data_IF_608571118371
#
_entry.id   IF_608571118371
#
_cell.length_a   1.000
_cell.length_b   1.000
_cell.length_c   1.000
_cell.angle_alpha   90.00
_cell.angle_beta   90.00
_cell.angle_gamma   90.00
#
_symmetry.space_group_name_H-M   'P 1'
#
loop_
_entity.id
_entity.type
_entity.pdbx_description
1 polymer ?
#
# COMPACT_ATOMS: atom_id res chain seq x y z
N UNK A 1 -20.97 -13.36 33.14
CA UNK A 1 -19.84 -12.93 33.41
C UNK A 1 -18.79 -14.00 34.16
N UNK A 2 -17.83 -14.57 34.15
CA UNK A 2 -17.31 -15.59 34.61
C UNK A 2 -15.76 -14.61 34.73
N UNK A 3 -16.01 -13.65 35.87
CA UNK A 3 -14.76 -13.42 36.49
C UNK A 3 -13.81 -14.40 37.15
N UNK A 4 -12.63 -14.54 36.56
CA UNK A 4 -11.89 -15.73 37.15
C UNK A 4 -10.38 -14.69 37.48
N UNK A 5 -10.37 -14.54 38.95
CA UNK A 5 -9.23 -14.09 39.41
C UNK A 5 -7.51 -15.20 38.59
N UNK A 6 -6.82 -14.45 38.02
CA UNK A 6 -5.64 -14.90 38.28
C UNK A 6 -4.31 -14.00 38.33
N UNK A 7 -3.29 -14.85 40.19
CA UNK A 7 -2.68 -14.44 40.25
C UNK A 7 -1.47 -14.42 39.39
N UNK A 8 -0.14 -13.19 39.26
CA UNK A 8 0.76 -13.17 38.31
C UNK A 8 2.11 -12.40 38.32
N UNK A 9 2.98 -12.90 38.57
CA UNK A 9 4.11 -12.22 39.12
C UNK A 9 4.71 -11.29 38.18
N UNK A 10 4.38 -11.68 36.55
CA UNK A 10 4.74 -11.04 35.40
C UNK A 10 3.82 -11.09 34.45
N UNK A 11 3.15 -10.04 33.81
CA UNK A 11 2.42 -10.44 32.93
C UNK A 11 2.81 -9.72 31.15
N UNK A 12 2.69 -10.32 30.45
CA UNK A 12 3.37 -9.93 28.61
C UNK A 12 2.10 -9.83 27.98
N UNK A 13 1.95 -8.72 27.87
CA UNK A 13 0.94 -8.13 26.88
C UNK A 13 1.41 -8.34 25.15
N UNK A 14 1.06 -9.46 24.83
CA UNK A 14 1.26 -9.80 23.19
C UNK A 14 0.45 -9.50 22.22
N UNK A 15 -0.67 -8.79 22.32
CA UNK A 15 -1.40 -8.70 21.45
C UNK A 15 -1.72 -8.00 20.31
N UNK A 16 -0.43 -7.73 20.19
CA UNK A 16 0.11 -6.90 18.74
C UNK A 16 0.03 -5.74 18.05
N UNK A 17 -0.41 -5.01 17.34
CA UNK A 17 -0.15 -3.85 17.22
C UNK A 17 -1.67 -3.79 15.82
N UNK A 18 -2.11 -2.18 16.19
CA UNK A 18 -3.29 -1.88 14.63
C UNK A 18 -2.47 -1.92 13.19
N UNK A 19 -2.85 -2.75 12.64
CA UNK A 19 -2.02 -3.22 11.11
C UNK A 19 -3.15 -2.42 10.45
N UNK A 20 -4.40 -1.52 10.85
CA UNK A 20 -4.91 -0.87 9.61
C UNK A 20 -4.32 0.62 9.80
N UNK A 21 -3.71 0.85 10.59
CA UNK A 21 -3.22 2.16 11.81
C UNK A 21 -1.83 2.90 11.27
N UNK A 22 -1.94 2.49 9.31
CA UNK A 22 -0.51 2.50 8.54
C UNK A 22 0.40 4.15 8.73
N UNK A 23 -0.30 4.97 9.19
CA UNK A 23 0.07 6.19 9.64
C UNK A 23 0.09 6.98 10.44
N UNK A 24 -0.81 6.33 11.74
CA UNK A 24 -0.53 6.86 12.75
C UNK A 24 0.50 6.92 14.03
N UNK A 25 0.69 8.64 14.74
CA UNK A 25 0.03 9.27 14.51
C UNK A 25 -0.63 10.45 13.15
N UNK A 26 0.78 10.36 12.67
CA UNK A 26 0.43 11.08 11.72
C UNK A 26 -0.93 11.16 10.61
N UNK A 27 -0.96 12.63 10.22
CA UNK A 27 -2.14 12.93 9.44
C UNK A 27 -1.96 13.50 7.83
N UNK A 28 -1.91 12.41 7.04
CA UNK A 28 -1.28 12.62 5.47
C UNK A 28 -2.55 13.19 4.67
N UNK A 29 -2.37 14.46 4.08
CA UNK A 29 -3.01 15.03 3.66
C UNK A 29 -2.60 15.25 1.52
N UNK A 30 -3.48 15.22 1.38
CA UNK A 30 -2.95 15.08 -0.72
C UNK A 30 -3.63 16.68 -1.53
N UNK A 31 -3.73 16.38 -2.07
CA UNK A 31 -4.33 17.53 -3.15
C UNK A 31 -5.95 17.64 -2.56
N UNK A 32 -6.40 18.93 -2.45
CA UNK A 32 -7.51 19.09 -2.49
C UNK A 32 -8.20 19.31 -1.14
N UNK A 33 -7.38 18.37 0.20
CA UNK A 33 -7.23 18.39 1.16
C UNK A 33 -7.94 16.85 1.65
N UNK A 34 -7.76 16.07 0.65
CA UNK A 34 -7.92 14.36 0.56
C UNK A 34 -7.28 13.95 1.59
N UNK A 35 -7.56 13.01 2.85
CA UNK A 35 -6.66 12.69 3.75
C UNK A 35 -6.39 11.17 3.15
N UNK A 36 -5.53 10.42 3.48
CA UNK A 36 -5.48 8.80 3.56
C UNK A 36 -6.41 8.42 4.06
N UNK A 37 -6.91 8.99 5.34
CA UNK A 37 -7.81 7.51 6.16
C UNK A 37 -9.33 7.99 5.17
N UNK A 38 -9.47 9.03 4.23
CA UNK A 38 -10.42 9.58 3.04
C UNK A 38 -10.38 8.07 2.60
N UNK A 39 -9.12 8.33 1.61
CA UNK A 39 -8.78 7.26 0.55
C UNK A 39 -9.30 5.68 1.25
N UNK A 40 -8.81 5.47 2.42
CA UNK A 40 -8.70 4.00 2.80
C UNK A 40 -10.22 3.32 3.66
N UNK A 41 -11.58 4.71 3.89
CA UNK A 41 -12.76 4.47 4.21
C UNK A 41 -13.19 3.39 4.10
N UNK A 42 -13.39 2.88 2.70
CA UNK A 42 -14.27 1.89 1.78
C UNK A 42 -12.93 0.53 1.66
N UNK A 43 -11.81 0.61 2.30
CA UNK A 43 -10.93 -0.59 2.09
C UNK A 43 -10.00 -0.02 1.65
N UNK A 44 -8.50 -0.87 2.17
CA UNK A 44 -7.37 -0.31 1.92
C UNK A 44 -7.03 -0.17 0.13
N UNK A 45 -6.01 0.91 -0.43
CA UNK A 45 -6.05 0.98 -1.46
C UNK A 45 -4.75 1.42 -1.67
N UNK A 46 -4.00 1.26 -2.41
CA UNK A 46 -2.66 1.68 -3.25
C UNK A 46 -2.76 1.24 -4.34
N UNK A 47 -1.66 2.26 -5.08
CA UNK A 47 -1.00 1.32 -6.69
C UNK A 47 0.31 1.15 -6.58
N UNK A 48 0.13 -0.16 -7.19
CA UNK A 48 1.66 -1.11 -6.92
C UNK A 48 2.22 -0.72 -5.93
N UNK A 49 1.30 -1.06 -4.91
CA UNK A 49 2.02 -1.42 -3.44
C UNK A 49 2.70 0.07 -2.55
N UNK A 50 3.04 1.36 -3.54
CA UNK A 50 4.27 1.90 -3.26
C UNK A 50 3.45 3.40 -3.67
N UNK A 51 1.91 3.89 -4.44
CA UNK A 51 1.68 4.70 -4.15
C UNK A 51 0.06 5.27 -4.10
N UNK A 52 -0.58 6.34 -3.75
CA UNK A 52 -1.57 6.41 -3.72
C UNK A 52 -2.51 7.63 -4.72
N UNK A 53 -3.32 7.83 -5.15
CA UNK A 53 -3.81 8.74 -6.12
C UNK A 53 -4.61 9.72 -5.24
N UNK A 54 -4.25 11.02 -6.03
CA UNK A 54 -4.74 12.69 -4.56
C UNK A 54 -3.58 12.55 -3.95
N UNK A 55 -2.37 12.24 -4.04
CA UNK A 55 -1.25 12.44 -3.07
C UNK A 55 0.02 12.46 -3.93
N UNK A 56 0.39 14.32 -4.63
CA UNK A 56 1.04 14.17 -5.68
C UNK A 56 2.45 13.75 -5.12
N UNK A 57 3.66 13.23 -5.30
CA UNK A 57 5.16 12.86 -5.10
C UNK A 57 4.78 12.31 -3.95
N UNK A 58 3.96 11.67 -3.54
CA UNK A 58 3.96 10.70 -2.55
C UNK A 58 4.07 9.28 -2.55
N UNK A 59 4.90 8.77 -1.46
CA UNK A 59 5.60 7.35 -2.28
C UNK A 59 5.78 6.38 -1.01
N UNK A 60 5.24 5.24 -0.72
CA UNK A 60 5.20 4.48 0.28
C UNK A 60 6.10 3.23 0.46
N UNK A 61 6.64 2.57 1.52
CA UNK A 61 7.61 1.75 1.49
C UNK A 61 6.63 0.62 2.27
N UNK A 62 6.14 -0.58 1.87
CA UNK A 62 6.11 -1.60 2.45
C UNK A 62 4.16 -1.08 2.73
N UNK A 63 3.47 -0.84 1.24
CA UNK A 63 2.04 0.21 1.69
C UNK A 63 1.20 -1.22 1.47
N UNK A 64 -0.18 -0.79 1.82
CA UNK A 64 -1.17 -1.77 1.14
C UNK A 64 -0.98 -2.79 0.10
N UNK A 65 -0.88 -4.30 0.28
CA UNK A 65 -0.95 -4.73 -0.96
C UNK A 65 0.28 -5.51 -0.50
N UNK A 66 1.51 -4.90 -0.24
CA UNK A 66 2.82 -5.51 -0.03
C UNK A 66 3.29 -7.01 -0.18
N UNK A 67 3.89 -7.76 -0.79
CA UNK A 67 3.93 -8.88 -0.64
C UNK A 67 4.91 -9.49 1.11
N UNK A 68 4.81 -9.23 2.08
CA UNK A 68 5.30 -8.98 3.04
C UNK A 68 5.11 -10.58 3.83
N UNK A 69 3.86 -11.02 3.51
CA UNK A 69 3.71 -12.64 3.97
C UNK A 69 4.05 -13.24 3.02
N UNK A 70 4.48 -13.37 1.68
CA UNK A 70 4.81 -14.15 0.97
C UNK A 70 6.41 -13.99 0.68
N UNK A 71 7.09 -12.91 1.07
CA UNK A 71 8.14 -12.39 0.70
C UNK A 71 9.10 -11.97 1.99
N UNK A 72 10.31 -11.91 2.11
CA UNK A 72 11.26 -11.37 2.94
C UNK A 72 11.04 -9.85 2.77
N UNK A 73 10.99 -9.32 4.09
CA UNK A 73 10.01 -8.04 4.00
C UNK A 73 11.39 -6.83 3.16
N UNK A 74 13.09 -8.01 3.75
CA UNK A 74 14.19 -6.53 2.98
C UNK A 74 13.75 -6.85 1.19
N UNK A 75 13.62 -7.88 0.77
CA UNK A 75 13.84 -7.90 -1.15
C UNK A 75 12.50 -6.95 -1.35
N UNK A 76 11.62 -6.61 -0.28
CA UNK A 76 10.22 -6.12 -0.87
C UNK A 76 10.48 -4.84 -1.27
N UNK A 77 11.23 -4.43 0.64
CA UNK A 77 11.62 -3.28 0.97
C UNK A 77 12.56 -2.36 -0.49
N UNK A 78 13.85 -3.23 -1.12
CA UNK A 78 15.20 -3.06 -1.75
C UNK A 78 13.91 -2.61 -3.55
N UNK A 79 13.21 -3.75 -3.97
CA UNK A 79 12.49 -3.73 -5.47
C UNK A 79 11.58 -2.43 -5.49
N UNK A 80 11.03 -1.82 -4.04
CA UNK A 80 10.31 -0.67 -4.28
C UNK A 80 11.09 0.39 -4.07
N UNK A 81 12.50 0.50 -3.23
CA UNK A 81 13.07 1.30 -3.04
C UNK A 81 13.71 1.96 -4.50
N UNK A 82 14.11 1.15 -5.43
CA UNK A 82 14.46 1.06 -6.70
C UNK A 82 13.44 1.30 -7.66
N UNK A 83 12.32 1.71 -7.40
CA UNK A 83 11.50 1.96 -8.17
C UNK A 83 11.44 2.97 -7.96
N UNK A 84 11.03 3.67 -6.21
CA UNK A 84 11.06 4.91 -6.19
C UNK A 84 11.98 5.67 -6.84
N UNK A 85 13.50 5.91 -6.08
CA UNK A 85 14.94 6.16 -7.29
C UNK A 85 14.21 6.37 -8.25
N UNK A 86 14.08 5.70 -9.40
CA UNK A 86 13.80 5.56 -10.68
C UNK A 86 12.65 7.17 -11.02
N UNK A 87 11.64 6.94 -10.51
CA UNK A 87 11.05 8.29 -10.41
C UNK A 87 11.87 9.43 -9.92
N UNK A 88 12.91 9.34 -8.49
CA UNK A 88 13.13 10.80 -8.06
C UNK A 88 14.42 11.13 -8.89
N UNK A 89 14.77 9.88 -9.71
CA UNK A 89 16.12 10.50 -10.69
C UNK A 89 15.24 11.16 -11.99
N UNK A 90 14.31 10.60 -12.49
CA UNK A 90 12.98 11.29 -13.51
C UNK A 90 12.77 12.92 -13.00
N UNK A 91 12.27 13.60 -11.87
CA UNK A 91 12.13 14.36 -11.43
C UNK A 91 13.65 15.01 -11.64
N UNK A 92 14.57 14.74 -10.68
CA UNK A 92 15.82 15.54 -10.57
C UNK A 92 16.20 15.42 -12.20
N UNK A 93 16.11 14.93 -13.45
CA UNK A 93 15.77 15.47 -14.30
C UNK A 93 14.83 16.41 -15.33
N UNK A 94 14.71 17.52 -14.59
CA UNK A 94 13.14 17.81 -14.87
C UNK A 94 12.33 17.18 -15.17
N UNK A 95 11.64 16.45 -15.46
CA UNK A 95 10.81 15.77 -16.40
C UNK A 95 9.47 16.14 -16.00
N UNK A 96 9.22 16.46 -15.03
CA UNK A 96 7.56 16.83 -14.13
C UNK A 96 8.21 17.07 -13.19
N UNK A 97 7.26 17.72 -12.32
CA UNK A 97 7.27 18.57 -10.71
C UNK A 97 6.32 17.76 -10.27
N UNK A 98 5.12 17.23 -10.38
CA UNK A 98 4.30 16.28 -9.81
C UNK A 98 4.45 14.82 -10.97
N UNK A 99 4.09 14.03 -9.65
CA UNK A 99 3.78 12.68 -10.63
C UNK A 99 3.17 12.06 -9.12
N UNK A 100 1.62 11.08 -9.45
CA UNK A 100 1.03 10.69 -8.76
C UNK A 100 0.17 9.56 -10.03
N UNK A 101 -0.46 8.15 -9.24
CA UNK A 101 -1.08 7.13 -9.85
C UNK A 101 -2.70 8.41 -10.31
N UNK A 102 -3.03 7.57 -11.49
CA UNK A 102 -4.38 8.05 -11.37
C UNK A 102 -5.46 7.18 -10.84
N UNK A 103 -6.72 7.79 -10.46
CA UNK A 103 -7.73 6.78 -9.88
C UNK A 103 -7.76 5.92 -10.52
N UNK A 104 -8.32 5.76 -12.40
CA UNK A 104 -8.74 4.64 -12.63
C UNK A 104 -7.66 3.57 -13.07
N UNK A 105 -6.06 3.54 -12.83
CA UNK A 105 -5.31 2.57 -12.47
C UNK A 105 -5.19 2.19 -11.14
N UNK A 106 -5.23 2.97 -10.35
CA UNK A 106 -5.26 2.27 -8.96
C UNK A 106 -6.57 1.46 -9.03
N UNK A 107 -7.70 1.88 -9.28
CA UNK A 107 -9.17 0.91 -9.24
C UNK A 107 -8.56 0.10 -10.09
N UNK A 108 -8.32 -0.32 -10.88
CA UNK A 108 -8.30 -1.25 -12.47
C UNK A 108 -6.83 -2.17 -11.31
N UNK A 109 -5.81 -1.64 -10.49
CA UNK A 109 -4.94 -2.53 -9.72
C UNK A 109 -5.65 -3.24 -8.53
N UNK A 110 -6.31 -2.53 -7.89
CA UNK A 110 -6.86 -3.35 -7.07
C UNK A 110 -8.28 -4.44 -7.43
N UNK A 111 -8.80 -3.84 -7.94
CA UNK A 111 -9.91 -4.82 -8.54
C UNK A 111 -9.11 -6.41 -9.21
N UNK A 112 -8.05 -6.56 -9.75
CA UNK A 112 -7.21 -6.96 -10.32
C UNK A 112 -6.83 -7.83 -9.17
N UNK A 113 -5.98 -7.08 -8.19
CA UNK A 113 -6.13 -7.66 -6.45
C UNK A 113 -7.37 -8.71 -6.26
N UNK A 114 -8.35 -7.98 -6.12
CA UNK A 114 -9.53 -8.89 -5.75
C UNK A 114 -10.33 -9.83 -6.03
N UNK A 115 -10.04 -9.57 -7.61
CA UNK A 115 -10.34 -10.89 -8.52
C UNK A 115 -9.07 -12.07 -8.49
N UNK A 116 -7.81 -11.62 -8.05
CA UNK A 116 -7.37 -12.83 -7.95
C UNK A 116 -7.21 -13.81 -6.69
N UNK A 117 -7.95 -13.12 -5.56
CA UNK A 117 -8.24 -13.24 -4.37
C UNK A 117 -8.45 -14.89 -3.81
N UNK A 118 -9.58 -15.32 -4.28
CA UNK A 118 -10.48 -16.45 -4.27
C UNK A 118 -9.71 -17.65 -4.36
N UNK A 119 -8.80 -17.84 -5.65
CA UNK A 119 -8.18 -18.76 -5.54
C UNK A 119 -7.06 -19.29 -5.02
N UNK A 120 -6.50 -18.58 -3.83
CA UNK A 120 -5.59 -18.56 -2.85
C UNK A 120 -5.30 -19.53 -1.39
N UNK A 121 -4.22 -19.30 -1.30
CA UNK A 121 -4.41 -20.02 0.31
C UNK A 121 -5.13 -19.18 1.20
N UNK A 122 -5.27 -17.96 0.90
CA UNK A 122 -5.34 -16.89 1.68
C UNK A 122 -6.98 -16.66 2.42
N UNK A 123 -7.84 -17.46 1.61
CA UNK A 123 -9.32 -17.70 1.70
C UNK A 123 -9.55 -19.04 2.33
N UNK A 124 -8.80 -19.65 2.37
CA UNK A 124 -9.06 -20.85 3.80
C UNK A 124 -9.50 -20.33 4.84
N UNK A 125 -10.02 -20.43 5.54
CA UNK A 125 -11.18 -20.73 6.72
C UNK A 125 -10.18 -19.91 7.72
N UNK A 126 -9.23 -19.27 7.57
CA UNK A 126 -8.62 -18.41 8.97
C UNK A 126 -8.72 -17.11 9.36
N UNK A 127 -9.82 -16.53 10.27
CA UNK A 127 -9.18 -15.47 10.62
C UNK A 127 -7.65 -14.63 11.10
N UNK A 128 -7.43 -13.92 9.95
CA UNK A 128 -5.91 -13.92 10.08
C UNK A 128 -5.86 -12.00 9.89
N UNK A 129 -5.07 -11.55 10.72
CA UNK A 129 -4.58 -9.56 10.27
C UNK A 129 -4.56 -9.62 9.28
N UNK A 130 -4.92 -10.37 8.10
CA UNK A 130 -4.69 -9.79 6.92
C UNK A 130 -6.14 -9.49 6.16
N UNK A 131 -6.97 -9.44 6.81
CA UNK A 131 -8.47 -9.56 6.26
C UNK A 131 -9.02 -8.10 6.62
N UNK A 132 -9.66 -7.66 5.66
CA UNK A 132 -10.41 -6.27 5.31
C UNK A 132 -11.39 -6.85 6.42
N UNK A 133 -12.53 -5.31 6.87
CA UNK A 133 -13.95 -5.27 6.95
C UNK A 133 -14.42 -6.02 6.47
N UNK A 134 -14.36 -6.74 5.20
CA UNK A 134 -15.24 -7.60 4.46
C UNK A 134 -14.71 -9.02 4.56
N UNK A 135 -13.67 -10.00 4.86
CA UNK A 135 -13.29 -10.70 5.19
C UNK A 135 -12.06 -11.13 4.31
N UNK A 136 -12.07 -9.93 3.08
CA UNK A 136 -10.63 -10.60 2.45
C UNK A 136 -9.31 -10.58 2.57
N UNK A 137 -8.99 -11.02 1.97
CA UNK A 137 -7.42 -10.96 2.56
C UNK A 137 -6.15 -9.72 1.46
N UNK A 138 -6.27 -8.57 2.45
CA UNK A 138 -5.18 -7.54 1.93
C UNK A 138 -3.57 -7.81 1.52
N UNK A 139 -3.95 -8.78 0.74
CA UNK A 139 -2.15 -9.53 0.68
C UNK A 139 -1.90 -9.30 -0.75
N UNK A 140 -0.67 -9.10 -1.49
CA UNK A 140 -0.51 -10.30 -2.72
C UNK A 140 -0.77 -11.27 -3.16
N UNK A 141 -1.85 -11.58 -3.69
CA UNK A 141 -2.23 -13.12 -4.27
C UNK A 141 -1.22 -13.33 -5.35
N UNK A 142 -0.67 -12.96 -5.80
CA UNK A 142 0.44 -13.81 -7.29
C UNK A 142 1.50 -13.96 -6.43
N UNK A 143 3.08 -14.23 -7.61
CA UNK A 143 4.08 -14.65 -7.12
C UNK A 143 5.34 -13.10 -6.66
N UNK A 144 6.05 -13.79 -6.16
CA UNK A 144 7.44 -12.75 -6.17
C UNK A 144 7.78 -12.23 -7.10
N UNK A 145 7.91 -12.85 -7.98
CA UNK A 145 8.66 -12.44 -9.64
C UNK A 145 7.43 -11.75 -10.35
N UNK A 146 6.18 -11.77 -10.41
CA UNK A 146 5.34 -10.51 -10.96
C UNK A 146 5.39 -9.76 -10.13
N UNK A 147 5.44 -9.41 -8.70
CA UNK A 147 5.73 -8.11 -8.16
C UNK A 147 6.86 -7.62 -8.74
N UNK A 148 8.16 -8.26 -8.33
CA UNK A 148 9.07 -7.65 -8.63
C UNK A 148 9.02 -7.17 -10.42
N UNK A 149 8.79 -8.16 -11.57
CA UNK A 149 8.35 -7.18 -12.72
C UNK A 149 7.28 -6.02 -12.94
N UNK A 150 6.27 -6.15 -12.26
CA UNK A 150 5.78 -4.78 -12.13
C UNK A 150 6.00 -3.77 -11.24
N UNK A 151 6.80 -3.52 -10.66
CA UNK A 151 8.07 -3.03 -10.10
C UNK A 151 8.64 -1.78 -11.16
N UNK A 152 9.46 -3.03 -11.96
CA UNK A 152 10.38 -2.90 -13.12
C UNK A 152 9.87 -2.45 -14.26
N UNK A 153 8.61 -2.38 -15.11
CA UNK A 153 8.51 -1.98 -15.72
C UNK A 153 7.20 -0.78 -14.97
N UNK A 154 7.70 0.18 -15.54
CA UNK A 154 6.27 2.20 -15.96
C UNK A 154 5.72 2.08 -16.65
N UNK A 155 4.32 1.77 -16.44
CA UNK A 155 3.64 2.43 -17.95
C UNK A 155 3.22 4.11 -17.81
N UNK A 156 3.63 4.83 -18.46
CA UNK A 156 3.44 6.38 -18.36
C UNK A 156 2.07 7.15 -18.05
N UNK A 157 1.15 5.63 -18.54
CA UNK A 157 -0.49 6.24 -18.75
C UNK A 157 -0.90 5.70 -17.89
N UNK A 158 -0.38 5.20 -17.11
CA UNK A 158 -1.06 4.84 -15.42
C UNK A 158 -0.86 6.37 -14.53
N UNK A 159 0.11 7.46 -14.73
CA UNK A 159 0.36 8.16 -13.74
C UNK A 159 -0.20 9.48 -14.81
N UNK A 160 -0.27 10.57 -13.87
CA UNK A 160 -0.83 11.92 -14.25
C UNK A 160 0.92 12.46 -13.70
N UNK A 161 1.84 12.72 -14.78
CA UNK A 161 2.34 13.91 -14.66
C UNK A 161 2.37 15.44 -14.88
N UNK A 162 2.96 16.72 -14.22
CA UNK A 162 2.40 17.82 -13.93
C UNK A 162 3.59 18.65 -14.20
N UNK A 163 3.66 19.46 -14.56
CA UNK A 163 4.71 20.53 -15.08
C UNK A 163 4.16 21.89 -14.34
N UNK A 164 4.25 22.72 -13.65
CA UNK A 164 4.19 24.43 -13.01
C UNK A 164 4.84 25.17 -14.27
N UNK A 165 3.70 25.68 -15.27
CA UNK A 165 4.56 26.71 -15.95
C UNK A 165 5.14 27.59 -15.22
N UNK A 166 6.19 27.79 -14.99
CA UNK A 166 6.58 29.27 -14.16
C UNK A 166 5.49 30.69 -14.71
N UNK A 167 5.02 31.36 -14.50
CA UNK A 167 4.70 32.35 -15.13
C UNK A 167 6.41 33.43 -14.90
N UNK A 168 6.40 33.78 -15.63
CA UNK A 168 7.87 34.91 -15.85
C UNK A 168 7.38 36.22 -15.65
#
# INVERSE_FOLDING_TARGET
MHGVLHEADVIVLATGFDTHAFFRPMLVIGRDGITADDVWRDGRRAFRTVALPGFPNFFMMLGPHSPVGNLALTTVAESQADHILRWIQRWRRGEFDTVEPTWPATESFNAKLRAAMPDTVWTTGCDSWYLNKDGVPEVWPFTPGEHRAMLASTDLGEYDLRRHVTAG
#
